data_IF_037674335373
#
_entry.id   IF_037674335373
#
_cell.length_a   1.000
_cell.length_b   1.000
_cell.length_c   1.000
_cell.angle_alpha   90.00
_cell.angle_beta   90.00
_cell.angle_gamma   90.00
#
_symmetry.space_group_name_H-M   'P 1'
#
loop_
_entity.id
_entity.type
_entity.pdbx_description
1 polymer ?
#
# COMPACT_ATOMS: atom_id res chain seq x y z
N UNK A 1 -11.47 -10.40 -11.96
CA UNK A 1 -11.68 -8.86 -11.76
C UNK A 1 -10.55 -7.92 -11.04
N UNK A 2 -11.02 -6.91 -11.29
CA UNK A 2 -10.31 -5.37 -10.97
C UNK A 2 -10.78 -4.46 -10.18
N UNK A 3 -10.11 -4.09 -8.90
CA UNK A 3 -11.18 -3.62 -8.34
C UNK A 3 -10.13 -2.13 -7.93
N UNK A 4 -10.30 -1.15 -8.29
CA UNK A 4 -9.38 0.09 -7.36
C UNK A 4 -9.72 0.30 -6.00
N UNK A 5 -8.06 0.43 -5.16
CA UNK A 5 -7.81 0.66 -3.73
C UNK A 5 -7.16 1.71 -4.10
N UNK A 6 -7.60 2.99 -2.79
CA UNK A 6 -6.55 4.54 -2.44
C UNK A 6 -5.33 3.52 -2.31
N UNK A 7 -4.35 3.71 -2.72
CA UNK A 7 -2.59 3.70 -2.30
C UNK A 7 -2.35 4.32 -1.16
N UNK A 8 -1.27 5.23 -1.79
CA UNK A 8 -0.10 5.77 -0.41
C UNK A 8 -0.60 7.59 -0.95
N UNK A 9 -1.67 7.72 -2.05
CA UNK A 9 -2.53 8.92 -2.00
C UNK A 9 -1.66 10.00 -1.12
N UNK A 10 -3.05 9.46 0.20
CA UNK A 10 -3.64 10.37 1.20
C UNK A 10 -1.88 10.83 1.99
N UNK A 11 -0.99 9.73 2.24
CA UNK A 11 0.08 10.05 3.37
C UNK A 11 0.97 11.38 1.75
N UNK A 12 1.32 11.13 0.20
CA UNK A 12 1.98 11.83 -0.65
C UNK A 12 0.89 13.40 0.19
N UNK A 13 0.00 13.72 0.28
CA UNK A 13 -0.88 14.75 0.16
C UNK A 13 -0.32 15.09 0.99
N UNK A 14 -0.36 14.27 2.93
CA UNK A 14 -0.03 14.91 3.98
C UNK A 14 1.48 15.08 4.04
N UNK A 15 2.51 14.77 3.24
CA UNK A 15 3.29 15.17 3.17
C UNK A 15 3.28 16.67 2.23
N UNK A 16 2.97 16.53 1.43
CA UNK A 16 2.72 17.92 0.42
C UNK A 16 2.33 19.28 1.47
N UNK A 17 1.33 19.07 2.36
CA UNK A 17 0.77 20.08 2.93
C UNK A 17 1.83 20.20 4.16
N UNK A 18 2.73 19.43 4.60
CA UNK A 18 3.55 19.53 5.63
C UNK A 18 5.19 20.35 4.99
N UNK A 19 5.11 19.96 3.98
CA UNK A 19 6.24 20.46 2.92
C UNK A 19 5.79 22.39 2.94
N UNK A 20 4.85 22.55 2.62
CA UNK A 20 4.21 24.32 2.48
C UNK A 20 4.15 24.40 3.95
N UNK A 21 4.13 23.88 4.89
CA UNK A 21 4.31 24.42 6.26
C UNK A 21 5.89 24.60 6.73
N UNK A 22 6.70 23.78 6.02
CA UNK A 22 8.12 23.65 6.71
C UNK A 22 8.42 22.66 6.97
N UNK A 23 7.81 21.52 6.86
CA UNK A 23 7.89 20.55 7.46
C UNK A 23 8.11 19.36 6.38
N UNK A 24 10.00 18.41 6.51
CA UNK A 24 10.17 18.18 4.75
C UNK A 24 10.34 16.85 5.54
N UNK A 25 9.77 15.64 4.83
CA UNK A 25 10.14 14.78 5.61
C UNK A 25 10.40 13.42 4.22
N UNK A 26 11.18 13.02 4.35
CA UNK A 26 11.77 12.00 3.51
C UNK A 26 11.18 10.62 3.97
N UNK A 27 10.66 9.79 2.77
CA UNK A 27 9.96 8.32 3.49
C UNK A 27 10.30 7.45 4.37
N UNK A 28 11.94 7.45 4.34
CA UNK A 28 12.07 6.38 5.48
C UNK A 28 11.54 6.79 6.70
N UNK A 29 11.90 7.88 7.09
CA UNK A 29 11.89 9.20 8.53
C UNK A 29 9.92 8.83 9.05
N UNK A 30 9.25 9.38 7.60
CA UNK A 30 8.21 9.46 7.99
C UNK A 30 7.53 8.05 8.54
N UNK A 31 7.93 7.24 7.85
CA UNK A 31 7.80 5.83 8.17
C UNK A 31 7.99 4.98 9.59
N UNK A 32 8.95 5.78 9.97
CA UNK A 32 10.05 5.99 11.60
C UNK A 32 8.94 6.31 12.30
N UNK A 33 8.54 7.85 12.24
CA UNK A 33 7.28 8.46 13.04
C UNK A 33 5.86 7.85 13.23
N UNK A 34 5.55 7.00 12.22
CA UNK A 34 4.73 6.01 11.86
C UNK A 34 4.54 4.74 12.49
N UNK A 35 5.85 4.09 12.96
CA UNK A 35 6.74 3.13 13.99
C UNK A 35 5.84 3.90 15.34
N UNK A 36 6.66 4.47 15.39
CA UNK A 36 6.98 5.16 16.62
C UNK A 36 5.55 5.56 17.52
N UNK A 37 4.24 5.29 16.64
CA UNK A 37 2.98 6.06 16.63
C UNK A 37 2.00 4.55 16.71
N UNK A 38 2.28 3.65 17.21
CA UNK A 38 1.67 2.22 16.88
C UNK A 38 0.57 2.41 17.57
N UNK A 39 0.44 3.10 18.79
CA UNK A 39 -0.47 2.63 19.76
C UNK A 39 -1.86 3.95 18.92
N UNK A 40 -1.74 4.45 18.40
CA UNK A 40 -2.49 5.30 17.97
C UNK A 40 -3.74 3.98 16.49
N UNK A 41 -4.86 4.09 16.98
CA UNK A 41 -5.46 2.68 15.84
C UNK A 41 -7.21 3.25 15.55
N UNK A 42 -7.40 4.61 15.35
CA UNK A 42 -8.50 5.31 14.48
C UNK A 42 -7.90 5.14 12.82
N UNK A 43 -9.21 4.34 12.75
CA UNK A 43 -9.04 4.12 11.16
C UNK A 43 -10.46 4.81 10.55
N UNK A 44 -9.78 5.24 9.04
CA UNK A 44 -10.67 5.76 8.63
C UNK A 44 -10.74 5.29 6.67
N UNK A 45 -12.16 5.29 6.19
CA UNK A 45 -11.89 4.72 4.94
C UNK A 45 -11.09 5.51 3.83
N UNK A 46 -10.23 4.87 3.79
CA UNK A 46 -9.47 5.43 2.59
C UNK A 46 -9.83 5.63 1.11
N UNK A 47 -10.87 5.40 1.03
CA UNK A 47 -11.67 5.19 -0.17
C UNK A 47 -12.90 6.73 -0.22
N UNK A 48 -13.09 6.91 0.75
CA UNK A 48 -14.26 8.29 1.07
C UNK A 48 -13.65 9.36 0.08
N UNK A 49 -15.16 9.60 -0.40
CA UNK A 49 -14.66 11.00 -2.07
C UNK A 49 -13.93 12.31 -1.11
N UNK A 50 -14.29 12.33 -0.36
CA UNK A 50 -13.23 13.56 0.84
C UNK A 50 -12.11 13.55 0.66
N UNK A 51 -11.52 12.69 0.66
CA UNK A 51 -10.20 12.02 0.25
C UNK A 51 -9.33 12.29 -1.14
N UNK A 52 -10.57 12.32 -2.19
CA UNK A 52 -10.01 12.47 -3.49
C UNK A 52 -9.80 13.36 -4.16
N UNK A 53 -10.02 14.74 -3.75
CA UNK A 53 -9.51 16.02 -4.36
C UNK A 53 -7.82 16.38 -3.67
N UNK A 54 -6.94 16.51 -4.27
CA UNK A 54 -5.53 17.19 -3.89
C UNK A 54 -5.59 18.61 -2.96
N UNK A 55 -5.07 18.48 -1.78
CA UNK A 55 -4.76 19.26 -0.83
C UNK A 55 -5.50 19.29 0.46
N UNK A 56 -4.59 19.93 1.57
CA UNK A 56 -5.37 20.01 2.67
C UNK A 56 -5.92 18.54 2.74
N UNK A 57 -4.98 17.84 2.99
CA UNK A 57 -5.31 16.60 3.90
C UNK A 57 -5.27 16.11 5.18
N UNK A 58 -4.59 16.91 5.63
CA UNK A 58 -4.91 16.71 7.32
C UNK A 58 -5.91 17.12 7.53
N UNK A 59 -6.15 18.05 7.42
CA UNK A 59 -7.93 19.30 8.10
C UNK A 59 -9.12 18.12 7.32
N UNK A 60 -8.94 16.95 6.09
CA UNK A 60 -10.04 16.47 5.42
C UNK A 60 -9.81 15.33 6.88
N UNK A 61 -8.42 14.76 7.02
CA UNK A 61 -9.13 13.34 8.48
C UNK A 61 -9.19 13.95 9.49
N UNK A 62 -9.23 14.92 10.01
CA UNK A 62 -9.41 16.06 11.27
C UNK A 62 -11.33 15.82 10.67
N UNK A 63 -11.59 16.19 10.20
CA UNK A 63 -13.27 16.59 9.72
C UNK A 63 -13.45 15.53 9.46
N UNK A 64 -13.24 14.47 8.79
CA UNK A 64 -13.56 13.09 8.59
C UNK A 64 -13.82 12.40 10.15
N UNK A 65 -12.53 12.68 11.28
CA UNK A 65 -12.62 12.09 12.25
C UNK A 65 -13.96 12.53 13.15
N UNK A 66 -14.00 14.10 13.03
CA UNK A 66 -14.90 14.68 13.84
C UNK A 66 -16.04 14.25 13.39
N UNK A 67 -16.38 14.24 12.41
CA UNK A 67 -17.96 14.13 11.69
C UNK A 67 -18.38 12.61 12.31
N UNK A 68 -17.60 11.52 12.64
CA UNK A 68 -17.50 10.46 12.74
C UNK A 68 -17.46 10.13 14.18
N UNK A 69 -17.05 11.05 15.26
CA UNK A 69 -16.64 10.81 16.90
C UNK A 69 -15.83 9.85 16.64
N UNK A 70 -14.82 9.84 15.70
CA UNK A 70 -13.17 9.57 16.18
C UNK A 70 -12.46 10.22 16.48
N UNK A 71 -11.25 9.48 17.15
CA UNK A 71 -9.99 10.18 17.51
C UNK A 71 -9.30 10.72 16.39
N UNK A 72 -8.83 12.19 16.60
CA UNK A 72 -8.46 12.68 15.31
C UNK A 72 -6.61 12.59 15.64
N UNK A 73 -5.65 12.47 14.36
CA UNK A 73 -4.23 12.14 14.68
C UNK A 73 -4.11 13.60 14.87
N UNK A 74 -2.84 13.89 15.76
CA UNK A 74 -2.73 15.12 16.25
C UNK A 74 -1.00 15.73 15.73
N UNK A 75 -0.53 14.25 15.71
CA UNK A 75 1.14 14.03 14.95
C UNK A 75 1.24 13.26 13.90
N UNK A 76 2.37 14.07 12.78
CA UNK A 76 2.64 13.73 11.54
C UNK A 76 2.91 12.23 11.56
N UNK A 77 3.35 11.08 12.29
CA UNK A 77 3.62 9.91 12.82
C UNK A 77 1.90 9.07 13.21
N UNK A 78 1.19 9.66 13.56
CA UNK A 78 -0.12 9.26 14.09
C UNK A 78 -0.99 9.44 12.73
N UNK A 79 -0.88 10.82 11.48
CA UNK A 79 -1.39 10.30 10.37
C UNK A 79 -1.09 9.94 9.62
N UNK A 80 0.48 9.01 9.72
CA UNK A 80 0.85 8.11 9.15
C UNK A 80 0.39 6.84 9.20
N UNK A 81 0.04 6.64 10.57
CA UNK A 81 -0.11 5.11 10.80
C UNK A 81 -1.64 4.98 10.67
N UNK A 82 -1.88 5.88 11.11
CA UNK A 82 -3.30 6.11 10.68
C UNK A 82 -3.87 5.31 9.03
N UNK A 83 -3.36 6.18 8.61
CA UNK A 83 -2.95 5.66 6.88
C UNK A 83 -2.77 4.64 6.62
N UNK A 84 -1.83 3.63 7.40
CA UNK A 84 -1.65 2.71 6.65
C UNK A 84 -2.08 1.83 7.25
N UNK A 85 -2.30 1.70 8.63
CA UNK A 85 -3.67 0.59 9.52
C UNK A 85 -4.37 0.77 8.20
N UNK A 86 -5.38 1.55 7.78
CA UNK A 86 -6.51 2.07 7.59
C UNK A 86 -6.00 1.21 5.69
N UNK A 87 -5.50 1.76 4.72
CA UNK A 87 -5.03 0.84 4.03
C UNK A 87 -5.07 -0.63 3.99
N UNK A 88 -4.05 -0.99 5.13
CA UNK A 88 -4.13 -2.92 5.35
C UNK A 88 -5.79 -3.22 5.67
N UNK A 89 -6.53 -2.39 6.22
CA UNK A 89 -7.38 -2.70 6.24
C UNK A 89 -8.68 -2.82 4.93
N UNK A 90 -8.44 -1.74 4.47
CA UNK A 90 -9.19 -1.44 3.18
C UNK A 90 -8.53 -2.67 2.00
N UNK A 91 -7.22 -3.46 2.18
CA UNK A 91 -7.15 -4.29 1.25
C UNK A 91 -7.39 -6.03 2.00
N UNK A 92 -7.49 -5.81 3.42
CA UNK A 92 -8.23 -6.76 3.92
C UNK A 92 -9.98 -7.24 3.77
N UNK A 93 -10.26 -5.72 3.54
CA UNK A 93 -12.05 -5.83 2.73
C UNK A 93 -12.10 -5.95 1.50
N UNK A 94 -11.21 -6.01 0.40
CA UNK A 94 -10.94 -6.31 -0.72
C UNK A 94 -10.43 -7.63 -1.04
N UNK A 95 -9.91 -8.28 -0.14
CA UNK A 95 -9.46 -9.67 -0.38
C UNK A 95 -10.61 -10.09 -0.22
N UNK A 96 -11.62 -10.10 1.17
CA UNK A 96 -12.83 -10.62 1.44
C UNK A 96 -14.32 -10.67 0.68
N UNK A 97 -14.03 -9.61 -0.87
CA UNK A 97 -14.68 -9.68 -1.41
C UNK A 97 -14.69 -10.06 -2.67
N UNK A 98 -13.03 -10.40 -3.02
CA UNK A 98 -13.24 -11.64 -4.40
C UNK A 98 -13.03 -12.70 -4.01
N UNK A 99 -12.49 -12.98 -2.56
CA UNK A 99 -12.61 -14.30 -2.46
C UNK A 99 -14.31 -14.85 -2.39
N UNK A 100 -15.10 -14.07 -1.94
CA UNK A 100 -16.46 -14.30 -1.99
C UNK A 100 -17.11 -14.22 -3.41
N UNK A 101 -16.58 -13.42 -4.74
CA UNK A 101 -17.17 -13.69 -5.72
C UNK A 101 -16.19 -14.38 -6.72
N UNK A 102 -15.29 -15.78 -5.95
CA UNK A 102 -14.53 -16.14 -6.59
C UNK A 102 -14.35 -17.49 -6.29
N UNK A 103 -15.24 -17.60 -5.24
CA UNK A 103 -14.96 -18.58 -4.21
C UNK A 103 -13.73 -19.60 -4.25
N UNK A 104 -12.43 -18.86 -4.43
CA UNK A 104 -11.06 -18.88 -3.96
C UNK A 104 -10.81 -18.33 -2.71
N UNK A 105 -9.66 -19.15 -1.78
CA UNK A 105 -8.90 -19.00 -0.96
C UNK A 105 -8.19 -17.84 -1.61
N UNK A 106 -7.33 -16.64 -0.43
CA UNK A 106 -5.91 -16.17 -1.14
C UNK A 106 -5.28 -16.20 -0.58
N UNK A 107 -4.04 -16.92 -0.67
CA UNK A 107 -3.33 -17.30 0.30
C UNK A 107 -1.62 -16.37 0.19
N UNK A 108 -1.81 -15.95 -0.84
CA UNK A 108 -0.79 -14.61 -0.85
C UNK A 108 -1.11 -13.59 -1.43
N UNK A 109 -0.63 -12.42 -1.32
CA UNK A 109 -0.46 -10.96 -1.98
C UNK A 109 0.96 -10.44 -2.65
N UNK A 110 0.95 -10.24 -3.18
CA UNK A 110 2.20 -9.76 -4.62
C UNK A 110 1.94 -7.88 -4.46
N UNK A 111 2.80 -7.65 -3.37
CA UNK A 111 2.89 -6.05 -4.05
C UNK A 111 3.90 -5.86 -4.72
N UNK A 112 3.69 -4.98 -5.70
CA UNK A 112 4.31 -4.20 -6.76
C UNK A 112 4.40 -3.55 -7.19
N UNK A 113 5.76 -2.47 -7.75
CA UNK A 113 5.59 -1.18 -8.53
C UNK A 113 6.62 -0.20 -6.71
N UNK A 114 5.90 0.82 -6.32
CA UNK A 114 6.59 1.74 -5.69
C UNK A 114 6.06 1.27 -4.38
N UNK A 115 5.09 0.50 -3.91
CA UNK A 115 4.46 0.26 -2.79
C UNK A 115 5.18 -1.05 -2.11
N UNK A 116 5.80 -1.68 -2.73
CA UNK A 116 7.12 -2.37 -2.47
C UNK A 116 8.00 -2.53 -1.81
N UNK A 117 8.07 -0.80 -1.60
CA UNK A 117 9.25 -0.41 -1.04
C UNK A 117 8.88 -0.41 0.40
N UNK A 118 7.74 0.14 0.56
CA UNK A 118 7.06 0.19 2.25
C UNK A 118 6.92 -0.84 3.05
N UNK A 119 8.23 -1.02 3.94
CA UNK A 119 8.30 -2.30 4.34
C UNK A 119 6.87 -2.42 5.67
N UNK A 120 7.20 -1.12 5.93
CA UNK A 120 5.92 -0.89 7.26
C UNK A 120 4.68 -1.22 6.65
N UNK A 121 4.14 -0.74 5.61
CA UNK A 121 3.00 -0.96 5.12
C UNK A 121 2.34 -2.66 5.06
N UNK A 122 3.54 -3.21 4.17
CA UNK A 122 3.73 -4.80 3.97
C UNK A 122 3.54 -5.60 4.69
N UNK A 123 4.19 -5.53 6.41
CA UNK A 123 4.08 -5.98 7.04
C UNK A 123 3.06 -5.81 7.91
N UNK A 124 2.12 -4.70 7.81
CA UNK A 124 0.76 -4.23 8.57
C UNK A 124 -0.26 -5.21 7.82
N UNK A 125 -0.21 -4.88 6.58
CA UNK A 125 -0.79 -5.74 5.04
C UNK A 125 -0.92 -7.21 5.50
N UNK A 126 0.11 -7.71 6.15
CA UNK A 126 0.42 -9.20 6.24
C UNK A 126 -0.28 -9.48 7.48
N UNK A 127 0.31 -8.79 8.21
CA UNK A 127 -0.76 -8.83 10.21
C UNK A 127 -2.38 -8.97 9.91
N UNK A 128 -2.84 -7.97 9.26
CA UNK A 128 -4.15 -7.80 9.26
C UNK A 128 -4.72 -8.57 8.22
N UNK A 129 -4.07 -8.80 7.37
CA UNK A 129 -4.68 -9.39 5.98
C UNK A 129 -4.80 -11.15 7.14
N UNK A 130 -3.56 -11.48 7.55
CA UNK A 130 -3.84 -12.59 8.31
C UNK A 130 -2.74 -13.73 7.46
N UNK A 131 -2.18 -13.50 5.74
CA UNK A 131 -1.58 -13.95 4.81
C UNK A 131 -0.42 -13.55 4.64
N UNK A 132 0.81 -14.04 3.32
CA UNK A 132 2.04 -14.04 3.46
C UNK A 132 1.40 -12.37 2.30
N UNK A 133 1.94 -11.76 2.46
CA UNK A 133 3.01 -10.58 1.28
C UNK A 133 4.17 -10.89 0.98
N UNK A 134 4.22 -10.96 -0.51
CA UNK A 134 5.46 -11.58 -1.23
C UNK A 134 5.92 -9.32 -2.42
N UNK A 135 7.00 -8.94 -2.14
CA UNK A 135 7.22 -8.06 -3.00
C UNK A 135 7.72 -8.65 -4.23
N UNK A 136 7.22 -7.48 -5.25
CA UNK A 136 7.92 -8.05 -6.63
C UNK A 136 8.74 -6.29 -7.20
N UNK A 137 9.45 -6.50 -8.08
CA UNK A 137 9.82 -5.54 -9.05
C UNK A 137 9.50 -4.11 -8.70
N UNK A 138 9.50 -2.72 -8.21
CA UNK A 138 9.89 -1.67 -8.39
C UNK A 138 9.21 -1.61 -9.67
N UNK A 139 9.62 -1.96 -11.00
CA UNK A 139 9.38 -1.35 -12.08
C UNK A 139 8.68 -2.54 -13.09
N UNK A 140 7.87 -3.28 -12.00
CA UNK A 140 6.95 -4.46 -12.96
C UNK A 140 6.62 -4.23 -13.98
N UNK A 141 6.04 -2.92 -14.17
CA UNK A 141 5.51 -2.79 -15.78
C UNK A 141 6.46 -2.72 -17.09
N UNK A 142 7.35 -2.43 -16.83
CA UNK A 142 8.80 -2.27 -17.88
C UNK A 142 9.08 -3.54 -17.69
N UNK A 143 9.56 -4.37 -16.61
CA UNK A 143 9.63 -5.88 -16.56
C UNK A 143 8.56 -6.94 -17.55
N UNK A 144 7.28 -6.50 -16.99
CA UNK A 144 6.40 -6.93 -17.86
C UNK A 144 6.29 -6.68 -19.70
N UNK A 145 6.80 -5.61 -19.94
CA UNK A 145 6.70 -5.00 -21.20
C UNK A 145 8.03 -5.81 -22.09
N UNK A 146 9.19 -5.88 -21.21
CA UNK A 146 10.82 -6.55 -21.88
C UNK A 146 10.11 -8.31 -21.60
N UNK A 147 9.43 -8.66 -20.76
CA UNK A 147 8.71 -10.48 -21.05
C UNK A 147 8.10 -10.55 -22.20
N UNK A 148 7.10 -10.19 -22.08
CA UNK A 148 6.27 -10.08 -23.54
C UNK A 148 7.16 -9.46 -24.98
N UNK A 149 7.96 -8.56 -24.99
CA UNK A 149 9.02 -8.42 -26.39
C UNK A 149 10.09 -9.44 -26.24
N UNK A 150 10.50 -10.37 -25.35
CA UNK A 150 11.26 -11.38 -25.15
C UNK A 150 10.99 -13.07 -25.66
N UNK A 151 9.46 -12.88 -25.72
CA UNK A 151 8.86 -14.22 -25.66
C UNK A 151 8.44 -13.70 -27.04
N UNK A 152 7.42 -12.49 -27.76
CA UNK A 152 7.79 -12.96 -29.44
C UNK A 152 9.23 -13.04 -30.09
N UNK A 153 10.37 -12.06 -29.57
CA UNK A 153 11.44 -12.14 -30.36
C UNK A 153 12.44 -14.22 -30.32
N UNK A 154 11.39 -14.62 -29.27
CA UNK A 154 12.03 -16.19 -29.16
C UNK A 154 12.92 -16.47 -27.82
N UNK A 155 13.09 -15.24 -27.81
CA UNK A 155 14.32 -15.54 -26.60
C UNK A 155 13.62 -16.61 -25.02
N UNK A 156 12.71 -16.09 -25.11
CA UNK A 156 11.34 -16.97 -24.13
C UNK A 156 10.45 -17.73 -24.69
N UNK A 157 10.48 -19.06 -23.84
CA UNK A 157 9.17 -19.70 -24.79
C UNK A 157 7.71 -19.39 -24.19
N UNK A 158 7.88 -18.51 -23.09
CA UNK A 158 6.48 -18.83 -22.87
C UNK A 158 6.36 -17.88 -21.56
N UNK A 159 5.14 -17.20 -21.27
CA UNK A 159 4.86 -16.47 -19.76
C UNK A 159 5.51 -17.37 -19.00
N UNK A 160 5.35 -18.34 -18.43
CA UNK A 160 6.09 -19.08 -17.14
C UNK A 160 7.33 -19.13 -17.64
N UNK A 161 8.18 -19.42 -18.09
CA UNK A 161 9.62 -18.67 -18.25
C UNK A 161 10.04 -17.54 -18.04
N UNK A 162 9.33 -16.63 -18.66
CA UNK A 162 9.37 -15.17 -18.78
C UNK A 162 9.29 -14.99 -17.04
N UNK A 163 8.30 -15.35 -16.82
CA UNK A 163 8.00 -15.26 -15.03
C UNK A 163 9.38 -15.89 -13.82
N UNK A 164 9.90 -16.45 -14.57
CA UNK A 164 10.84 -17.51 -13.99
C UNK A 164 12.07 -16.45 -13.79
N UNK A 165 12.46 -16.14 -15.19
CA UNK A 165 13.46 -15.30 -15.42
C UNK A 165 13.17 -13.82 -14.10
N UNK A 166 11.88 -13.26 -14.51
CA UNK A 166 11.93 -12.26 -13.32
C UNK A 166 12.34 -12.60 -11.93
N UNK A 167 11.53 -13.68 -11.83
CA UNK A 167 11.52 -13.44 -10.04
C UNK A 167 13.63 -13.93 -10.12
N UNK A 168 14.06 -14.64 -10.38
CA UNK A 168 15.92 -15.06 -10.60
C UNK A 168 16.37 -13.21 -10.54
N UNK A 169 15.81 -12.24 -10.97
CA UNK A 169 16.70 -11.24 -11.32
C UNK A 169 16.40 -10.05 -10.42
N UNK A 170 15.52 -10.31 -9.32
CA UNK A 170 15.35 -9.40 -7.95
C UNK A 170 15.38 -10.60 -6.32
N UNK A 171 15.68 -9.81 -5.70
CA UNK A 171 15.49 -10.05 -4.36
C UNK A 171 14.08 -9.61 -4.49
N UNK A 172 13.10 -10.67 -3.90
CA UNK A 172 11.59 -10.91 -3.35
C UNK A 172 11.66 -10.65 -1.18
N UNK A 173 11.28 -10.01 -0.82
CA UNK A 173 11.44 -9.71 0.68
C UNK A 173 9.81 -10.36 0.73
N UNK A 174 9.41 -10.97 1.93
CA UNK A 174 8.73 -11.82 2.81
C UNK A 174 8.19 -10.93 4.13
N UNK A 175 6.84 -11.14 3.94
CA UNK A 175 6.61 -10.34 5.55
C UNK A 175 5.37 -11.60 5.64
N UNK A 176 5.50 -12.28 6.90
CA UNK A 176 4.81 -13.26 7.54
C UNK A 176 3.86 -12.56 8.39
N UNK A 177 2.54 -12.82 8.72
CA UNK A 177 1.76 -12.24 9.49
C UNK A 177 2.07 -12.96 10.67
N UNK A 178 2.05 -11.60 11.59
CA UNK A 178 2.62 -12.17 13.45
C UNK A 178 1.63 -13.08 14.09
#
# INVERSE_FOLDING_TARGET
ALKNVTGMWLLEECRRSWHTEGRDYEMPELLKLASDAEAFTTLIDPNDPLFAPPGGMPERIQSYCAERGLTPPKTDGEYAICILNSLAHAYKKTLAEISAVTGRTIEVIHILGGGSQNDLLNQLTADICGIIVKTGPVEATLFGNIAVQAISAGVVANLTEARALIEKSFTSKVFQPA
#
